data_IF_980929011268
#
_entry.id   IF_980929011268
#
_cell.length_a   1.000
_cell.length_b   1.000
_cell.length_c   1.000
_cell.angle_alpha   90.00
_cell.angle_beta   90.00
_cell.angle_gamma   90.00
#
_symmetry.space_group_name_H-M   'P 1'
#
loop_
_entity.id
_entity.type
_entity.pdbx_description
1 polymer ?
#
# COMPACT_ATOMS: atom_id res chain seq x y z
N UNK A 1 -18.47 -3.60 13.73
CA UNK A 1 -17.71 -3.98 12.79
C UNK A 1 -16.41 -4.66 12.75
N UNK A 2 -15.79 -5.43 12.96
CA UNK A 2 -14.39 -5.91 13.30
C UNK A 2 -13.22 -5.49 12.44
N UNK A 3 -12.70 -4.80 12.56
CA UNK A 3 -11.57 -4.35 11.41
C UNK A 3 -10.23 -5.20 11.87
N UNK A 4 -9.85 -6.02 10.96
CA UNK A 4 -8.51 -6.38 11.40
C UNK A 4 -7.41 -6.16 10.85
N UNK A 5 -6.13 -5.80 11.54
CA UNK A 5 -4.86 -5.04 10.96
C UNK A 5 -4.02 -6.33 10.59
N UNK A 6 -3.40 -6.57 9.54
CA UNK A 6 -2.63 -7.10 9.48
C UNK A 6 -1.02 -6.59 9.23
N UNK A 7 -0.15 -6.88 10.55
CA UNK A 7 0.64 -6.34 10.62
C UNK A 7 2.20 -6.69 9.80
N UNK A 8 3.51 -5.90 9.79
CA UNK A 8 4.59 -6.96 8.99
C UNK A 8 4.93 -7.98 10.17
N UNK A 9 4.84 -8.44 11.45
CA UNK A 9 4.36 -9.48 11.70
C UNK A 9 3.95 -10.67 11.20
N UNK A 10 3.32 -10.33 11.16
CA UNK A 10 2.18 -11.27 10.52
C UNK A 10 2.80 -11.57 9.42
N UNK A 11 2.75 -10.88 8.76
CA UNK A 11 3.44 -11.48 7.39
C UNK A 11 4.85 -12.37 7.59
N UNK A 12 5.17 -11.67 8.15
CA UNK A 12 6.79 -12.48 8.91
C UNK A 12 6.35 -13.80 9.40
N UNK A 13 5.43 -13.90 10.69
CA UNK A 13 5.35 -14.85 10.84
C UNK A 13 5.07 -16.07 9.69
N UNK A 14 3.66 -15.86 9.12
CA UNK A 14 3.45 -16.43 7.66
C UNK A 14 4.59 -17.14 6.73
N UNK A 15 5.54 -16.18 6.47
CA UNK A 15 6.87 -16.50 5.54
C UNK A 15 7.58 -17.14 6.79
N UNK A 16 7.68 -17.68 7.97
CA UNK A 16 8.08 -18.48 8.92
C UNK A 16 7.08 -19.99 8.65
N UNK A 17 6.18 -20.18 8.91
CA UNK A 17 5.48 -20.85 8.79
C UNK A 17 5.26 -21.53 7.33
N UNK A 18 5.34 -20.86 6.19
CA UNK A 18 4.88 -21.45 4.99
C UNK A 18 6.14 -22.10 3.88
N UNK A 19 7.47 -20.91 4.11
CA UNK A 19 8.42 -21.05 4.01
C UNK A 19 10.06 -21.89 4.39
N UNK A 20 9.53 -22.29 5.76
CA UNK A 20 10.61 -22.55 6.55
C UNK A 20 11.78 -21.92 6.86
N UNK A 21 11.76 -20.51 6.81
CA UNK A 21 12.83 -20.02 6.88
C UNK A 21 12.60 -19.39 8.66
N UNK A 22 14.07 -19.06 9.44
CA UNK A 22 14.40 -18.59 10.40
C UNK A 22 12.86 -17.54 11.17
N UNK A 23 12.64 -17.42 12.11
CA UNK A 23 11.69 -15.98 12.06
C UNK A 23 12.52 -14.42 11.99
N UNK A 24 13.69 -14.70 12.23
CA UNK A 24 14.71 -13.58 11.64
C UNK A 24 14.86 -13.48 10.34
N UNK A 25 14.98 -14.51 9.54
CA UNK A 25 15.35 -14.22 8.06
C UNK A 25 14.06 -13.87 7.78
N UNK A 26 12.42 -14.73 8.19
CA UNK A 26 11.45 -14.26 7.78
C UNK A 26 11.32 -12.48 8.00
N UNK A 27 11.35 -11.87 9.21
CA UNK A 27 11.45 -10.75 9.07
C UNK A 27 12.14 -9.71 8.78
N UNK A 28 13.54 -10.17 8.69
CA UNK A 28 14.04 -9.29 7.13
C UNK A 28 13.81 -9.46 5.94
N UNK A 29 13.36 -10.54 5.59
CA UNK A 29 12.72 -9.98 3.85
C UNK A 29 11.35 -9.45 3.90
N UNK A 30 10.46 -9.46 4.93
CA UNK A 30 9.21 -8.49 5.05
C UNK A 30 9.78 -7.02 5.13
N UNK A 31 10.75 -6.98 5.75
CA UNK A 31 11.40 -5.41 6.13
C UNK A 31 11.77 -4.83 4.90
N UNK A 32 12.72 -5.72 4.04
CA UNK A 32 13.35 -5.39 2.78
C UNK A 32 12.71 -5.54 1.54
N UNK A 33 10.86 -6.50 1.93
CA UNK A 33 10.16 -6.19 0.67
C UNK A 33 9.85 -4.66 0.69
N UNK A 34 9.35 -4.23 2.23
CA UNK A 34 9.14 -2.95 1.93
C UNK A 34 9.65 -1.66 1.74
N UNK A 35 10.56 -2.02 2.21
CA UNK A 35 11.99 -1.12 2.01
C UNK A 35 12.06 -0.68 0.42
N UNK A 36 12.20 -1.89 -0.16
CA UNK A 36 12.47 -2.06 -1.51
C UNK A 36 11.26 -1.15 -2.33
N UNK A 37 9.38 -1.46 -1.69
CA UNK A 37 8.28 -0.63 -2.54
C UNK A 37 8.61 0.64 -2.19
N UNK A 38 8.82 0.90 -1.42
CA UNK A 38 8.83 2.56 -1.31
C UNK A 38 10.36 3.18 -1.81
N UNK A 39 11.32 2.31 -1.53
CA UNK A 39 12.34 2.76 -2.70
C UNK A 39 12.47 3.09 -3.99
N UNK A 40 11.64 1.97 -4.17
CA UNK A 40 11.18 2.09 -6.33
C UNK A 40 9.65 2.74 -6.17
N UNK A 41 9.26 3.34 -5.39
CA UNK A 41 8.02 4.51 -5.35
C UNK A 41 8.61 5.36 -5.85
N UNK A 42 9.75 6.20 -4.70
CA UNK A 42 10.05 7.36 -4.41
C UNK A 42 11.01 7.33 -6.14
N UNK A 43 11.55 6.45 -6.97
CA UNK A 43 12.37 6.83 -7.54
C UNK A 43 12.14 6.69 -8.87
N UNK A 44 10.44 5.91 -8.77
CA UNK A 44 10.01 5.62 -10.27
C UNK A 44 8.69 6.22 -10.84
N UNK A 45 8.18 6.68 -9.52
CA UNK A 45 6.76 6.90 -8.60
C UNK A 45 6.06 5.87 -9.71
N UNK A 46 5.72 4.51 -9.61
CA UNK A 46 5.48 3.66 -10.24
C UNK A 46 5.92 2.29 -10.06
N UNK A 47 5.21 1.19 -9.53
CA UNK A 47 5.43 -0.03 -9.45
C UNK A 47 4.69 -1.27 -9.97
N UNK A 48 4.78 -2.09 -10.36
CA UNK A 48 3.50 -2.84 -11.09
C UNK A 48 4.41 -4.55 -10.73
N UNK A 49 3.57 -4.80 -9.51
CA UNK A 49 3.81 -6.80 -9.06
C UNK A 49 2.79 -7.28 -9.86
N UNK A 50 3.47 -8.25 -10.61
CA UNK A 50 2.75 -9.33 -11.45
C UNK A 50 1.77 -10.11 -10.66
N UNK A 51 0.36 -9.87 -11.20
CA UNK A 51 -0.96 -11.07 -10.51
C UNK A 51 -1.45 -10.02 -9.49
N UNK A 52 -0.66 -8.80 -8.63
CA UNK A 52 -0.98 -8.26 -7.46
C UNK A 52 -1.89 -7.11 -7.84
N UNK A 53 -0.97 -6.36 -8.19
CA UNK A 53 -1.68 -4.76 -8.52
C UNK A 53 -0.42 -3.84 -9.03
N UNK A 54 -1.10 -2.60 -9.05
CA UNK A 54 0.72 -1.64 -9.09
C UNK A 54 0.13 -0.51 -8.10
N UNK A 55 1.22 -0.64 -7.74
CA UNK A 55 1.14 1.42 -6.83
C UNK A 55 1.21 2.19 -7.62
N UNK A 56 1.18 3.41 -7.79
CA UNK A 56 1.09 4.87 -8.52
C UNK A 56 1.30 6.08 -7.59
N UNK A 57 2.64 6.71 -7.54
CA UNK A 57 2.79 7.86 -7.07
C UNK A 57 1.47 9.18 -8.16
N UNK A 58 0.71 9.70 -7.10
CA UNK A 58 -0.09 11.22 -8.00
C UNK A 58 0.47 12.01 -7.15
N UNK A 59 0.69 12.66 -8.24
CA UNK A 59 1.05 14.37 -7.59
C UNK A 59 -0.38 15.07 -7.41
N UNK A 60 -1.34 15.78 -6.46
CA UNK A 60 -1.99 16.71 -5.66
C UNK A 60 -1.78 17.58 -5.77
N UNK A 61 -2.52 18.78 -7.11
CA UNK A 61 -2.10 20.24 -6.93
C UNK A 61 -2.88 20.64 -5.79
N UNK A 62 -2.07 21.91 -5.37
CA UNK A 62 -2.80 22.61 -3.70
C UNK A 62 -4.43 23.15 -4.61
N UNK A 63 -5.44 22.91 -4.15
CA UNK A 63 -6.70 23.65 -3.88
C UNK A 63 -7.21 24.36 -2.41
N UNK A 64 -8.46 24.70 -2.81
CA UNK A 64 -9.35 25.13 -1.96
C UNK A 64 -10.37 24.14 -1.68
N UNK A 65 -10.40 24.04 -0.68
CA UNK A 65 -10.93 22.96 0.29
C UNK A 65 -12.08 23.46 1.16
N UNK A 66 -13.36 22.91 1.48
CA UNK A 66 -14.77 23.46 1.91
C UNK A 66 -14.77 22.67 3.05
N UNK A 67 -14.79 23.21 4.34
CA UNK A 67 -15.49 21.93 5.01
C UNK A 67 -17.09 22.34 4.92
N UNK A 68 -18.14 21.30 4.68
CA UNK A 68 -19.67 21.57 4.75
C UNK A 68 -20.40 21.41 6.00
N UNK A 69 -19.50 21.04 6.70
CA UNK A 69 -19.99 21.76 8.21
C UNK A 69 -19.51 22.99 8.94
N UNK A 70 -18.86 23.64 8.57
CA UNK A 70 -18.66 24.90 9.23
C UNK A 70 -18.31 25.96 7.98
N UNK A 71 -18.43 25.72 6.75
CA UNK A 71 -18.49 26.70 5.41
C UNK A 71 -17.80 27.41 5.63
N UNK A 72 -16.14 26.78 6.19
CA UNK A 72 -15.06 27.27 5.93
C UNK A 72 -14.02 27.36 5.00
N UNK A 73 -13.49 27.86 4.12
CA UNK A 73 -12.36 27.79 3.26
C UNK A 73 -11.04 27.38 3.74
N UNK A 74 -10.75 26.43 3.40
CA UNK A 74 -9.05 25.98 4.07
C UNK A 74 -8.32 25.71 2.95
N UNK A 75 -6.92 25.79 2.87
CA UNK A 75 -6.20 25.65 1.53
C UNK A 75 -5.67 23.89 1.93
N UNK A 76 -5.86 23.17 0.91
CA UNK A 76 -5.34 21.95 0.72
C UNK A 76 -4.56 21.78 -0.06
N UNK A 77 -2.83 22.04 0.70
CA UNK A 77 -1.35 21.96 0.44
C UNK A 77 -1.32 21.11 -0.77
N UNK A 78 -0.78 21.30 -1.77
CA UNK A 78 -0.10 20.67 -3.50
C UNK A 78 0.76 18.97 -2.09
N UNK A 79 0.49 17.77 -2.57
CA UNK A 79 1.14 16.70 -2.07
C UNK A 79 1.15 15.47 -2.82
N UNK A 80 1.91 14.54 -2.73
CA UNK A 80 1.78 13.76 -3.06
C UNK A 80 1.27 12.32 -2.24
N UNK A 81 0.52 11.77 -3.66
CA UNK A 81 -0.43 10.23 -2.81
C UNK A 81 0.33 9.02 -3.49
N UNK A 82 0.01 8.12 -2.72
CA UNK A 82 -0.09 6.49 -3.19
C UNK A 82 -1.37 5.82 -3.90
N UNK A 83 -1.53 5.50 -5.00
CA UNK A 83 -2.92 4.79 -5.58
C UNK A 83 -2.72 3.30 -5.63
N UNK A 84 -3.68 2.65 -5.57
CA UNK A 84 -3.00 0.88 -5.55
C UNK A 84 -4.02 0.49 -6.54
N UNK A 85 -3.55 -0.03 -7.72
CA UNK A 85 -4.75 -0.52 -8.80
C UNK A 85 -5.01 -1.97 -8.62
N UNK A 86 -5.79 -2.86 -8.04
CA UNK A 86 -5.34 -4.16 -8.19
C UNK A 86 -5.49 -4.73 -9.89
N UNK A 87 -4.82 -5.81 -9.65
CA UNK A 87 -4.41 -6.81 -10.95
C UNK A 87 -5.87 -6.98 -11.41
N UNK A 88 -6.45 -8.02 -12.82
CA UNK A 88 -7.04 -8.56 -12.77
C UNK A 88 -7.85 -9.25 -12.46
N UNK A 89 -6.99 -10.48 -11.66
CA UNK A 89 -6.43 -11.81 -11.35
C UNK A 89 -7.15 -11.02 -10.03
N UNK A 90 -7.04 -10.11 -9.12
CA UNK A 90 -7.53 -9.82 -8.00
C UNK A 90 -8.89 -9.77 -7.60
N UNK A 91 -9.45 -8.98 -8.98
CA UNK A 91 -10.57 -8.34 -9.12
C UNK A 91 -11.59 -9.76 -9.11
N UNK A 92 -11.13 -10.37 -10.01
CA UNK A 92 -11.88 -12.00 -10.15
C UNK A 92 -11.65 -12.49 -8.77
N UNK A 93 -10.91 -12.71 -7.90
CA UNK A 93 -10.99 -13.36 -7.06
C UNK A 93 -11.44 -12.85 -5.93
N UNK A 94 -11.61 -11.33 -5.79
CA UNK A 94 -12.45 -10.88 -5.03
C UNK A 94 -14.12 -10.95 -5.58
N UNK A 95 -14.33 -11.22 -6.83
CA UNK A 95 -16.03 -11.22 -7.48
C UNK A 95 -16.70 -12.28 -7.10
N UNK A 96 -15.85 -13.68 -7.20
CA UNK A 96 -16.36 -14.70 -7.09
C UNK A 96 -17.01 -15.03 -5.86
N UNK A 97 -16.34 -14.78 -4.70
CA UNK A 97 -17.08 -14.56 -4.00
C UNK A 97 -18.46 -15.09 -3.75
#
# INVERSE_FOLDING_TARGET
>A
MLIKNFTRKNLSDNVHQNLGFSKNISSLIIDDFFESLVSELIKFNKIKISSFGMFEVVDKKERMGRNPKTKVEAKIVARKIVKFKPSNTVKEKLNRQ
#
